data_IF_576322164444
#
_entry.id   IF_576322164444
#
_cell.length_a   1.000
_cell.length_b   1.000
_cell.length_c   1.000
_cell.angle_alpha   90.00
_cell.angle_beta   90.00
_cell.angle_gamma   90.00
#
_symmetry.space_group_name_H-M   'P 1'
#
loop_
_entity.id
_entity.type
_entity.pdbx_description
1 polymer ?
#
# COMPACT_ATOMS: atom_id res chain seq x y z
N UNK A 1 7.51 -12.53 11.15
CA UNK A 1 6.15 -11.89 11.93
C UNK A 1 4.75 -12.61 11.08
N UNK A 2 3.99 -12.59 12.15
CA UNK A 2 2.57 -13.06 11.93
C UNK A 2 1.82 -12.42 11.99
N UNK A 3 0.57 -12.14 10.86
CA UNK A 3 -0.31 -11.20 11.14
C UNK A 3 -0.97 -10.66 12.39
N UNK A 4 -1.20 -11.89 12.99
CA UNK A 4 -1.63 -12.07 14.52
C UNK A 4 -0.86 -11.44 15.77
N UNK A 5 0.19 -11.53 15.36
CA UNK A 5 1.65 -10.41 16.36
C UNK A 5 1.17 -9.21 15.83
N UNK A 6 1.37 -8.89 14.75
CA UNK A 6 1.23 -7.30 14.47
C UNK A 6 0.10 -6.64 15.11
N UNK A 7 -1.30 -7.25 14.55
CA UNK A 7 -2.69 -6.68 14.59
C UNK A 7 -2.48 -7.09 16.46
N UNK A 8 -1.96 -7.96 17.48
CA UNK A 8 -1.50 -8.04 18.76
C UNK A 8 -0.96 -6.50 19.18
N UNK A 9 0.08 -5.88 18.51
CA UNK A 9 0.51 -4.85 18.65
C UNK A 9 -0.43 -3.66 18.13
N UNK A 10 -1.05 -3.44 17.31
CA UNK A 10 -1.55 -2.48 16.93
C UNK A 10 -3.03 -2.44 17.90
N UNK A 11 -3.49 -3.43 18.59
CA UNK A 11 -4.36 -3.61 19.25
C UNK A 11 -3.96 -3.20 21.40
N UNK A 12 -2.54 -3.19 21.02
CA UNK A 12 -1.56 -2.42 22.25
C UNK A 12 -1.52 -0.72 22.09
N UNK A 13 -1.79 -0.16 20.98
CA UNK A 13 -1.70 0.97 20.74
C UNK A 13 -1.00 1.61 19.96
N UNK A 14 0.40 0.42 19.06
CA UNK A 14 0.95 0.93 18.68
C UNK A 14 1.03 1.03 17.22
N UNK A 15 -0.15 1.55 16.86
CA UNK A 15 -0.35 2.39 15.37
C UNK A 15 0.40 3.34 14.59
N UNK A 16 1.08 2.58 13.18
CA UNK A 16 1.95 3.34 12.94
C UNK A 16 2.27 2.88 11.51
N UNK A 17 1.94 3.78 10.35
CA UNK A 17 2.45 3.25 8.97
C UNK A 17 3.05 1.98 8.97
N UNK A 18 4.12 2.02 9.46
CA UNK A 18 4.57 1.01 9.30
C UNK A 18 4.44 -0.31 9.05
N UNK A 19 3.50 -0.86 10.58
CA UNK A 19 2.67 -1.61 10.84
C UNK A 19 1.67 -1.95 10.09
N UNK A 20 0.75 -0.83 9.94
CA UNK A 20 -0.55 -0.82 8.64
C UNK A 20 0.24 -1.71 7.49
N UNK A 21 1.32 -0.84 7.05
CA UNK A 21 1.94 -1.53 5.95
C UNK A 21 2.27 -2.99 5.89
N UNK A 22 2.98 -2.99 7.00
CA UNK A 22 3.06 -4.70 6.74
C UNK A 22 1.84 -5.31 6.97
N UNK A 23 0.95 -5.14 7.94
CA UNK A 23 -0.65 -5.53 7.90
C UNK A 23 -1.10 -6.01 6.58
N UNK A 24 -1.08 -4.87 5.82
CA UNK A 24 -1.58 -4.88 4.72
C UNK A 24 -1.05 -5.60 3.28
N UNK A 25 0.39 -5.52 3.80
CA UNK A 25 1.44 -6.86 2.79
C UNK A 25 0.96 -7.96 3.16
N UNK A 26 0.59 -8.20 3.91
CA UNK A 26 0.39 -9.77 4.55
C UNK A 26 -0.68 -9.80 4.07
N UNK A 27 -1.85 -8.93 4.67
CA UNK A 27 -3.30 -9.33 3.81
C UNK A 27 -3.49 -9.63 2.20
N UNK A 28 -2.56 -9.13 1.30
CA UNK A 28 -2.72 -9.37 0.25
C UNK A 28 -1.78 -11.47 -0.11
N UNK A 29 -0.94 -11.61 0.85
CA UNK A 29 -0.35 -12.68 0.70
C UNK A 29 -1.26 -13.44 1.01
N UNK A 30 -1.87 -13.34 1.73
CA UNK A 30 -3.29 -14.03 2.57
C UNK A 30 -4.53 -13.98 1.45
N UNK A 31 -4.35 -13.67 0.37
CA UNK A 31 -5.41 -13.26 -0.74
C UNK A 31 -6.74 -12.45 -0.17
N UNK A 32 -6.37 -11.99 0.92
CA UNK A 32 -7.46 -10.61 1.55
C UNK A 32 -7.19 -9.28 1.35
N UNK A 33 -7.56 -9.10 -0.13
CA UNK A 33 -7.24 -7.33 -0.61
C UNK A 33 -8.28 -6.02 -0.28
N UNK A 34 -9.64 -6.99 0.52
CA UNK A 34 -10.15 -6.00 1.42
C UNK A 34 -9.45 -5.53 2.43
N UNK A 35 -9.19 -6.48 3.15
CA UNK A 35 -8.55 -6.08 4.33
C UNK A 35 -6.83 -5.21 4.08
N UNK A 36 -6.63 -5.65 3.08
CA UNK A 36 -5.19 -5.09 3.02
C UNK A 36 -5.60 -3.53 2.57
N UNK A 37 -6.95 -3.56 1.69
CA UNK A 37 -6.31 -1.93 1.40
C UNK A 37 -7.04 -1.09 2.75
N UNK A 38 -7.75 -1.41 3.46
CA UNK A 38 -8.36 -0.81 4.74
C UNK A 38 -7.07 -0.77 5.62
N UNK A 39 -6.03 -1.37 5.50
CA UNK A 39 -4.77 -1.27 6.46
C UNK A 39 -3.63 -0.36 5.69
N UNK A 40 -3.78 -0.12 4.40
CA UNK A 40 -3.13 0.05 3.54
C UNK A 40 -3.66 1.74 3.48
N UNK A 41 -4.66 1.80 3.32
CA UNK A 41 -5.34 3.41 3.51
C UNK A 41 -5.04 4.56 4.43
N UNK A 42 -4.88 3.52 5.89
CA UNK A 42 -4.84 4.51 6.86
C UNK A 42 -3.06 4.37 7.24
N UNK A 43 -2.26 3.27 6.31
CA UNK A 43 -0.54 3.30 6.14
C UNK A 43 0.01 4.70 5.23
N UNK A 44 -1.17 4.91 4.31
CA UNK A 44 -0.65 6.31 3.28
C UNK A 44 -1.27 7.49 3.83
N UNK A 45 -2.42 7.41 4.98
CA UNK A 45 -2.78 8.22 5.12
C UNK A 45 -2.41 9.24 6.60
N UNK A 46 -1.21 7.95 7.41
CA UNK A 46 -0.59 8.36 8.58
C UNK A 46 1.12 9.00 7.84
N UNK A 47 1.73 8.25 6.82
CA UNK A 47 2.77 8.75 6.14
C UNK A 47 2.48 8.84 4.71
N UNK A 48 1.89 9.86 3.96
CA UNK A 48 2.04 9.97 2.63
C UNK A 48 3.00 10.22 2.18
N UNK A 49 4.47 10.57 2.50
CA UNK A 49 5.44 9.91 1.55
C UNK A 49 6.21 8.78 1.85
N UNK A 50 5.27 7.60 2.09
CA UNK A 50 5.93 6.48 2.03
C UNK A 50 5.61 5.45 0.45
N UNK A 51 6.44 6.09 -0.33
CA UNK A 51 6.59 5.16 -1.53
C UNK A 51 5.81 4.10 -1.42
N UNK A 52 6.35 3.29 -0.42
CA UNK A 52 5.85 1.74 -0.87
C UNK A 52 4.50 1.15 -0.10
N UNK A 53 4.44 2.08 0.80
CA UNK A 53 2.77 2.14 0.78
C UNK A 53 1.75 2.19 -0.14
N UNK A 54 1.87 3.08 -1.10
CA UNK A 54 1.50 3.25 -1.93
C UNK A 54 1.44 2.28 -3.36
N UNK A 55 2.53 1.96 -3.67
CA UNK A 55 2.52 0.75 -4.50
C UNK A 55 1.84 -0.40 -3.67
N UNK A 56 1.87 -0.78 -2.88
CA UNK A 56 1.00 -2.01 -2.30
C UNK A 56 -0.18 -1.69 -2.05
N UNK A 57 -0.79 -0.43 -1.45
CA UNK A 57 -2.39 0.07 -1.66
C UNK A 57 -2.84 -0.17 -3.17
N UNK A 58 -2.15 0.58 -4.29
CA UNK A 58 -2.60 0.79 -5.24
C UNK A 58 -2.76 -1.22 -5.69
N UNK A 59 -1.91 -2.09 -5.92
CA UNK A 59 -1.93 -3.11 -6.02
C UNK A 59 -3.37 -3.82 -4.95
N UNK A 60 -3.04 -3.65 -3.71
CA UNK A 60 -4.47 -4.27 -3.13
C UNK A 60 -5.91 -3.95 -3.69
N UNK A 61 -6.14 -2.13 -4.04
CA UNK A 61 -6.98 -1.77 -5.18
C UNK A 61 -7.30 -2.78 -6.04
N UNK A 62 -6.03 -2.93 -6.96
CA UNK A 62 -6.24 -3.37 -8.51
C UNK A 62 -6.81 -4.79 -8.14
N UNK A 63 -6.38 -5.66 -7.34
CA UNK A 63 -7.12 -7.18 -6.68
C UNK A 63 -8.25 -6.82 -6.80
N UNK A 64 -9.18 -5.77 -5.97
CA UNK A 64 -10.54 -5.91 -5.93
C UNK A 64 -11.59 -5.32 -7.15
N UNK A 65 -10.35 -5.02 -8.29
CA UNK A 65 -11.10 -4.82 -9.43
C UNK A 65 -11.38 -3.47 -9.18
N UNK A 66 -10.73 -2.26 -8.62
CA UNK A 66 -10.98 -0.83 -8.22
C UNK A 66 -9.95 -0.07 -8.99
N UNK A 67 -10.17 -0.22 -10.53
CA UNK A 67 -8.99 0.06 -11.16
C UNK A 67 -8.46 1.57 -11.38
N UNK A 68 -10.10 2.10 -11.01
CA UNK A 68 -10.02 3.68 -10.79
C UNK A 68 -9.08 4.25 -9.81
N UNK A 69 -9.53 3.78 -8.58
CA UNK A 69 -8.93 3.86 -7.31
C UNK A 69 -7.32 3.13 -7.38
N UNK A 70 -7.02 2.12 -7.84
CA UNK A 70 -5.73 1.48 -8.04
C UNK A 70 -5.32 2.51 -8.81
N UNK A 71 -5.51 3.29 -10.45
CA UNK A 71 -4.99 4.13 -11.03
C UNK A 71 -4.41 5.52 -10.17
N UNK A 72 -5.19 6.36 -9.22
CA UNK A 72 -5.09 6.91 -8.39
C UNK A 72 -4.16 6.87 -7.32
N UNK A 73 -3.91 6.03 -7.07
CA UNK A 73 -3.28 5.31 -5.83
C UNK A 73 -1.40 5.22 -6.60
N UNK A 74 -1.37 4.56 -7.98
CA UNK A 74 0.06 4.52 -8.02
C UNK A 74 0.35 5.97 -8.75
N UNK A 75 -0.23 6.99 -9.22
CA UNK A 75 -0.13 8.25 -9.75
C UNK A 75 0.56 8.68 -8.46
N UNK A 76 -0.15 8.59 -7.21
CA UNK A 76 0.41 9.53 -5.96
C UNK A 76 1.32 9.04 -5.41
N UNK A 77 1.83 7.29 -6.15
CA UNK A 77 3.09 6.76 -5.26
C UNK A 77 3.97 7.00 -6.04
N UNK A 78 4.05 7.28 -7.59
CA UNK A 78 4.65 7.63 -8.21
C UNK A 78 5.35 9.12 -8.14
N UNK A 79 4.41 9.80 -7.72
CA UNK A 79 4.99 11.27 -7.03
C UNK A 79 5.76 11.52 -5.90
N UNK A 80 5.23 10.42 -5.19
CA UNK A 80 6.18 10.34 -4.02
C UNK A 80 6.85 9.98 -4.23
N UNK A 81 7.73 8.38 -4.64
CA UNK A 81 8.53 8.10 -5.39
C UNK A 81 9.15 8.98 -5.75
N UNK A 82 9.59 9.60 -6.97
CA UNK A 82 10.10 11.13 -7.34
C UNK A 82 10.29 11.78 -6.56
N UNK A 83 9.68 12.06 -6.16
CA UNK A 83 9.94 13.46 -4.84
C UNK A 83 10.97 12.72 -3.93
N UNK A 84 10.81 11.64 -3.69
CA UNK A 84 12.04 11.15 -2.60
C UNK A 84 13.20 10.83 -3.68
N UNK A 85 13.48 10.20 -4.69
CA UNK A 85 14.85 10.31 -5.92
C UNK A 85 14.48 8.59 -5.93
N UNK A 86 13.17 8.05 -5.10
CA UNK A 86 13.29 6.39 -5.27
C UNK A 86 12.89 6.10 -6.98
N UNK A 87 13.55 6.20 -7.59
CA UNK A 87 13.18 6.37 -9.02
C UNK A 87 12.97 4.59 -9.44
N UNK A 88 13.63 3.95 -8.82
CA UNK A 88 12.98 2.04 -9.09
C UNK A 88 11.64 1.95 -8.42
N UNK A 89 11.30 2.43 -7.52
CA UNK A 89 9.35 2.14 -6.94
C UNK A 89 8.44 2.90 -7.68
N UNK A 90 8.98 4.12 -8.56
CA UNK A 90 8.34 5.41 -9.36
C UNK A 90 8.49 4.13 -10.87
N UNK A 91 9.68 4.15 -10.80
CA UNK A 91 9.40 2.56 -12.21
C UNK A 91 8.08 1.43 -12.64
N UNK A 92 8.55 0.86 -11.42
CA UNK A 92 8.02 -0.43 -10.82
C UNK A 92 6.40 0.21 -11.05
N UNK A 93 5.79 1.26 -9.94
CA UNK A 93 4.62 1.82 -9.97
C UNK A 93 3.89 2.24 -11.29
N UNK A 94 4.75 2.52 -12.41
CA UNK A 94 4.43 3.46 -13.74
C UNK A 94 4.28 1.92 -14.35
N UNK A 95 5.05 0.90 -14.62
CA UNK A 95 4.15 -0.35 -15.03
C UNK A 95 3.22 -1.07 -15.04
N UNK A 96 2.81 -1.01 -13.40
CA UNK A 96 1.59 -1.78 -12.79
C UNK A 96 0.55 -0.37 -13.72
N UNK A 97 0.42 0.86 -13.21
CA UNK A 97 -0.90 1.63 -13.56
C UNK A 97 -0.53 1.28 -15.05
N UNK A 98 -0.01 1.21 -15.79
CA UNK A 98 0.27 0.86 -17.32
C UNK A 98 -0.65 -0.42 -17.62
N UNK A 99 -0.50 -1.21 -16.88
CA UNK A 99 -1.24 -2.35 -16.94
C UNK A 99 -2.47 -2.61 -16.99
N UNK A 100 -2.96 -1.95 -15.75
CA UNK A 100 -4.48 -0.78 -15.31
C UNK A 100 -5.00 -0.17 -16.91
N UNK A 101 -4.33 -0.11 -17.89
CA UNK A 101 -4.99 0.47 -19.00
C UNK A 101 -4.38 0.53 -20.33
#
# INVERSE_FOLDING_TARGET
>A
MERRALEKMLAQGNDSALLRYTLGSLCLKEEEPEMAVRHLAEAVKQDPNHSASWKIYAKALAALSREDEARQAYQRGIEVAEARGDVQAAKEMRVFLKRLG
#
